data_IF_132940287505
#
_entry.id   IF_132940287505
#
_cell.length_a   1.000
_cell.length_b   1.000
_cell.length_c   1.000
_cell.angle_alpha   90.00
_cell.angle_beta   90.00
_cell.angle_gamma   90.00
#
_symmetry.space_group_name_H-M   'P 1'
#
loop_
_entity.id
_entity.type
_entity.pdbx_description
1 polymer ?
#
# COMPACT_ATOMS: atom_id res chain seq x y z
N UNK A 1 5.25 -9.48 -10.44
CA UNK A 1 5.94 -8.80 -9.88
C UNK A 1 5.60 -7.31 -10.30
N UNK A 2 5.34 -6.08 -9.71
CA UNK A 2 4.75 -5.06 -10.73
C UNK A 2 5.28 -3.74 -9.73
N UNK A 3 5.35 -2.70 -10.61
CA UNK A 3 6.36 -1.31 -9.66
C UNK A 3 5.42 -0.41 -10.18
N UNK A 4 4.83 0.45 -9.50
CA UNK A 4 3.60 1.85 -9.35
C UNK A 4 4.78 2.63 -8.75
N UNK A 5 4.87 3.20 -9.73
CA UNK A 5 5.35 4.79 -9.85
C UNK A 5 4.38 6.06 -9.60
N UNK A 6 4.37 6.28 -7.93
CA UNK A 6 3.39 7.58 -8.02
C UNK A 6 3.98 8.92 -7.31
N UNK A 7 3.23 9.58 -7.98
CA UNK A 7 4.17 10.99 -8.30
C UNK A 7 3.05 12.45 -8.17
N UNK A 8 2.65 12.90 -7.71
CA UNK A 8 1.97 13.87 -7.61
C UNK A 8 2.67 14.99 -7.39
N UNK A 9 1.82 16.28 -8.05
CA UNK A 9 2.25 17.41 -7.48
C UNK A 9 2.75 18.08 -6.26
N UNK A 10 3.99 18.41 -6.27
CA UNK A 10 4.60 18.97 -4.79
C UNK A 10 5.49 17.90 -4.27
N UNK A 11 5.33 16.51 -4.64
CA UNK A 11 5.94 15.64 -4.15
C UNK A 11 7.14 15.80 -3.93
N UNK A 12 8.08 15.95 -3.00
CA UNK A 12 9.64 15.79 -2.94
C UNK A 12 10.49 15.08 -4.07
N UNK A 13 9.55 13.74 -4.02
CA UNK A 13 10.55 12.59 -5.27
C UNK A 13 9.69 11.50 -5.24
N UNK A 14 9.13 10.69 -6.16
CA UNK A 14 8.28 9.80 -6.21
C UNK A 14 8.42 8.82 -5.58
N UNK A 15 7.15 7.90 -5.19
CA UNK A 15 7.27 7.31 -4.78
C UNK A 15 7.14 5.91 -4.98
N UNK A 16 7.87 4.68 -5.06
CA UNK A 16 7.84 3.07 -5.64
C UNK A 16 6.62 2.29 -4.94
N UNK A 17 5.60 2.03 -4.88
CA UNK A 17 5.30 0.78 -4.78
C UNK A 17 5.17 -0.50 -5.78
N UNK A 18 6.06 -1.48 -4.41
CA UNK A 18 5.74 -2.29 -5.37
C UNK A 18 5.02 -3.91 -4.35
N UNK A 19 4.42 -4.43 -5.39
CA UNK A 19 3.46 -5.70 -5.74
C UNK A 19 4.45 -6.99 -6.07
N UNK A 20 4.98 -7.22 -4.70
CA UNK A 20 5.66 -9.19 -4.88
C UNK A 20 4.83 -9.71 -5.89
N UNK A 21 3.40 -9.92 -6.07
CA UNK A 21 2.56 -11.03 -6.38
C UNK A 21 3.32 -11.45 -8.24
N UNK A 22 3.35 -12.59 -8.13
CA UNK A 22 3.72 -13.37 -9.42
C UNK A 22 2.66 -13.30 -10.49
N UNK A 23 2.66 -13.42 -11.82
CA UNK A 23 2.18 -13.94 -12.62
C UNK A 23 1.67 -15.69 -12.85
N UNK A 24 0.61 -16.10 -13.16
CA UNK A 24 0.47 -17.14 -12.77
C UNK A 24 0.84 -17.94 -11.79
N UNK A 25 0.41 -19.45 -11.45
CA UNK A 25 0.22 -19.98 -10.33
C UNK A 25 1.47 -20.58 -9.71
N UNK A 26 2.98 -19.72 -10.29
CA UNK A 26 4.36 -20.10 -9.47
C UNK A 26 4.32 -20.03 -8.50
N UNK A 27 4.79 -20.74 -7.25
CA UNK A 27 5.21 -20.55 -5.84
C UNK A 27 5.60 -19.30 -5.58
N UNK A 28 5.28 -18.16 -4.84
CA UNK A 28 5.82 -16.71 -4.44
C UNK A 28 5.76 -16.98 -2.93
N UNK A 29 7.15 -17.17 -2.55
CA UNK A 29 7.63 -17.04 -1.44
C UNK A 29 7.32 -15.77 -0.26
N UNK A 30 7.16 -15.00 -1.18
CA UNK A 30 6.71 -13.24 -0.75
C UNK A 30 5.35 -13.40 -0.03
N UNK A 31 4.49 -14.40 -0.56
CA UNK A 31 2.96 -14.40 -0.32
C UNK A 31 2.90 -15.84 1.07
N UNK A 32 1.98 -15.86 2.05
CA UNK A 32 2.03 -16.48 3.09
C UNK A 32 0.31 -16.12 3.07
N UNK A 33 -0.03 -17.39 4.37
CA UNK A 33 -1.62 -16.94 5.10
C UNK A 33 -2.18 -15.61 4.96
N UNK A 34 -1.39 -14.54 5.78
CA UNK A 34 -1.76 -13.26 5.67
C UNK A 34 -1.74 -12.55 4.49
N UNK A 35 -1.52 -13.04 3.31
CA UNK A 35 -1.62 -12.47 2.20
C UNK A 35 0.11 -12.39 1.46
N UNK A 36 0.24 -11.50 1.00
CA UNK A 36 1.38 -10.88 -0.22
C UNK A 36 1.91 -9.76 0.21
N UNK A 37 3.49 -9.86 0.36
CA UNK A 37 4.67 -8.64 0.71
C UNK A 37 4.18 -7.72 -0.32
N UNK A 38 4.20 -6.31 0.14
CA UNK A 38 4.49 -5.08 -0.47
C UNK A 38 5.51 -4.03 0.33
N UNK A 39 6.12 -3.73 -0.70
CA UNK A 39 7.22 -2.57 -0.53
C UNK A 39 7.01 -1.37 -0.87
N UNK A 40 7.59 -0.25 -0.22
CA UNK A 40 7.28 0.83 -0.76
C UNK A 40 8.69 1.85 -0.84
N UNK A 41 9.36 2.31 -1.78
CA UNK A 41 10.51 2.86 -1.67
C UNK A 41 10.75 4.43 -1.90
N UNK A 42 11.34 5.04 -1.32
CA UNK A 42 11.64 6.56 -2.11
C UNK A 42 13.60 6.53 -1.98
N UNK A 43 13.36 7.11 -3.30
CA UNK A 43 15.18 8.04 -3.73
C UNK A 43 15.79 8.88 -2.63
N UNK A 44 16.30 8.08 -2.16
CA UNK A 44 17.74 8.83 -0.91
C UNK A 44 19.22 8.93 -1.90
N UNK A 45 19.80 10.00 -2.09
CA UNK A 45 20.74 10.58 -3.03
C UNK A 45 21.37 9.26 -4.00
N UNK A 46 21.89 8.12 -3.69
CA UNK A 46 22.31 7.59 -4.86
C UNK A 46 21.78 5.82 -4.43
N UNK A 47 20.41 5.90 -3.50
CA UNK A 47 20.09 5.10 -3.17
C UNK A 47 18.62 4.83 -2.81
N UNK A 48 17.50 3.81 -2.72
CA UNK A 48 16.13 3.64 -2.33
C UNK A 48 16.31 3.27 -0.74
N UNK A 49 15.41 4.21 -0.10
CA UNK A 49 15.43 4.40 1.23
C UNK A 49 13.84 3.50 1.18
N UNK A 50 13.82 2.24 1.85
CA UNK A 50 12.44 1.22 2.05
C UNK A 50 11.84 2.05 3.26
N UNK A 51 10.47 2.54 3.09
CA UNK A 51 9.26 3.13 4.11
C UNK A 51 8.31 2.55 3.91
N UNK A 52 8.21 1.61 3.43
CA UNK A 52 6.82 0.65 3.92
C UNK A 52 6.94 -0.81 3.70
N UNK A 53 6.80 -1.57 4.43
CA UNK A 53 6.69 -3.17 4.26
C UNK A 53 5.78 -3.82 5.07
N UNK A 54 4.68 -4.43 4.22
CA UNK A 54 3.56 -4.62 5.10
C UNK A 54 2.99 -6.08 4.18
N UNK A 55 2.69 -6.96 4.76
CA UNK A 55 1.53 -7.99 4.39
C UNK A 55 0.49 -7.52 4.23
N UNK A 56 -0.41 -7.65 2.79
CA UNK A 56 -1.69 -6.97 2.83
C UNK A 56 -2.53 -8.52 1.67
N UNK A 57 -3.32 -8.63 1.85
CA UNK A 57 -4.08 -9.84 1.15
C UNK A 57 -5.61 -8.87 -0.28
N UNK A 58 -4.70 -9.60 -0.96
CA UNK A 58 -4.92 -8.64 -2.38
C UNK A 58 -6.62 -8.85 -2.57
N UNK A 59 -7.07 -10.05 -1.73
CA UNK A 59 -8.13 -10.26 -2.48
C UNK A 59 -9.46 -9.72 -1.73
N UNK A 60 -9.88 -8.77 -2.29
CA UNK A 60 -10.66 -7.66 -1.99
C UNK A 60 -12.18 -7.83 -2.88
N UNK A 61 -13.12 -7.24 -2.59
CA UNK A 61 -14.80 -7.24 -3.66
C UNK A 61 -14.06 -6.75 -4.68
N UNK A 62 -14.89 -6.87 -6.07
CA UNK A 62 -14.87 -6.20 -7.29
C UNK A 62 -14.70 -4.74 -6.72
N UNK A 63 -14.11 -4.16 -7.80
CA UNK A 63 -14.20 -2.68 -7.94
C UNK A 63 -13.77 -2.06 -6.69
N UNK A 64 -13.04 -2.69 -5.62
CA UNK A 64 -12.40 -2.15 -4.52
C UNK A 64 -10.89 -2.52 -5.06
N UNK A 65 -10.31 -1.47 -5.06
CA UNK A 65 -8.70 -1.25 -5.06
C UNK A 65 -7.96 -1.36 -3.79
N UNK A 66 -6.23 -2.14 -4.04
CA UNK A 66 -5.46 -2.47 -2.49
C UNK A 66 -5.21 -1.35 -1.98
N UNK A 67 -5.00 -0.57 -3.19
CA UNK A 67 -4.36 1.00 -2.96
C UNK A 67 -5.34 1.85 -3.71
N UNK A 68 -5.63 3.02 -3.23
CA UNK A 68 -5.52 4.08 -3.53
C UNK A 68 -4.91 5.35 -3.31
N UNK A 69 -4.34 6.46 -3.70
CA UNK A 69 -3.46 7.23 -3.59
C UNK A 69 -4.04 8.60 -2.97
N UNK A 70 -4.11 9.12 -1.78
CA UNK A 70 -4.26 10.21 -1.48
C UNK A 70 -3.63 11.78 -2.11
N UNK A 71 -3.94 12.40 -2.95
CA UNK A 71 -3.12 13.66 -3.56
C UNK A 71 -2.37 14.63 -1.87
N UNK A 72 -3.40 14.92 -1.27
CA UNK A 72 -2.96 15.45 -0.06
C UNK A 72 -1.79 14.94 0.63
N UNK A 73 -0.29 15.85 0.31
CA UNK A 73 1.28 15.59 0.82
C UNK A 73 1.08 15.88 2.73
N UNK A 74 1.81 15.09 3.12
CA UNK A 74 2.32 14.60 4.36
C UNK A 74 3.76 14.68 4.54
N UNK A 75 4.46 15.88 5.03
CA UNK A 75 5.81 15.37 5.32
C UNK A 75 6.39 15.37 3.49
N UNK A 76 5.76 16.14 2.34
CA UNK A 76 6.48 15.71 0.92
C UNK A 76 5.85 14.87 0.53
N UNK A 77 5.36 13.89 0.77
CA UNK A 77 5.16 12.51 0.02
C UNK A 77 3.11 12.29 0.59
N UNK A 78 2.77 11.93 -0.56
CA UNK A 78 0.94 11.33 -0.78
C UNK A 78 0.76 10.31 0.39
N UNK A 79 -1.00 10.72 0.89
CA UNK A 79 -0.97 9.66 2.21
C UNK A 79 -1.65 8.71 0.91
N UNK A 80 -1.37 7.44 1.61
CA UNK A 80 -1.96 6.19 0.77
C UNK A 80 -3.02 5.71 1.82
N UNK A 81 -4.11 4.87 1.30
CA UNK A 81 -5.21 4.52 1.83
C UNK A 81 -5.27 3.08 1.08
N UNK A 82 -5.18 2.46 2.34
CA UNK A 82 -5.08 0.92 2.04
C UNK A 82 -6.23 -0.10 2.14
N UNK A 83 -6.93 -0.93 1.07
CA UNK A 83 -8.25 -1.51 1.63
C UNK A 83 -7.65 -2.61 2.09
N UNK A 84 -8.41 -3.37 3.21
CA UNK A 84 -8.43 -4.65 4.03
C UNK A 84 -9.31 -5.25 4.23
N UNK A 85 -9.27 -6.63 4.10
CA UNK A 85 -10.28 -7.58 5.07
C UNK A 85 -10.13 -7.81 6.57
N UNK A 86 -10.83 -7.64 7.68
CA UNK A 86 -10.48 -8.44 8.88
C UNK A 86 -12.01 -8.64 8.94
N UNK A 87 -11.72 -10.36 8.90
CA UNK A 87 -12.60 -11.17 8.68
C UNK A 87 -13.72 -10.98 7.25
N UNK A 88 -14.79 -10.60 7.82
CA UNK A 88 -15.41 -10.53 6.77
C UNK A 88 -16.02 -8.73 6.31
N UNK A 89 -15.12 -7.54 7.29
CA UNK A 89 -15.46 -6.16 7.05
C UNK A 89 -14.33 -5.91 6.44
N UNK A 90 -14.50 -5.16 5.33
CA UNK A 90 -13.80 -4.07 4.60
C UNK A 90 -13.04 -3.15 5.78
N UNK A 91 -11.77 -2.76 5.86
CA UNK A 91 -11.45 -2.02 6.93
C UNK A 91 -10.48 -0.82 5.51
N UNK A 92 -10.62 0.25 5.84
CA UNK A 92 -9.81 1.40 5.49
C UNK A 92 -8.66 1.62 6.12
N UNK A 93 -7.40 2.03 5.86
CA UNK A 93 -6.68 2.22 6.27
C UNK A 93 -5.66 3.63 6.23
N UNK A 94 -5.47 4.61 6.75
CA UNK A 94 -4.88 5.69 6.32
C UNK A 94 -3.40 5.71 6.66
N UNK A 95 -2.51 5.73 5.52
CA UNK A 95 -1.11 5.59 5.72
C UNK A 95 -0.75 6.89 4.88
N UNK A 96 -0.49 7.56 6.22
CA UNK A 96 0.95 9.04 6.16
C UNK A 96 2.60 9.05 6.44
N UNK A 97 3.76 9.79 5.71
CA UNK A 97 4.91 9.41 6.04
C UNK A 97 4.78 10.31 7.23
N UNK A 98 5.90 9.59 7.95
CA UNK A 98 6.41 10.65 9.22
C UNK A 98 7.57 11.17 9.04
N UNK A 99 8.07 10.91 8.32
CA UNK A 99 9.77 11.45 7.81
C UNK A 99 10.39 10.51 7.62
N UNK A 100 10.30 8.77 8.19
CA UNK A 100 10.84 7.61 8.03
C UNK A 100 10.14 7.15 7.09
N UNK A 101 9.13 6.67 7.94
CA UNK A 101 8.65 5.46 7.27
C UNK A 101 6.65 5.99 6.75
N UNK A 102 6.35 4.95 6.00
CA UNK A 102 4.73 4.94 6.47
C UNK A 102 4.05 4.50 7.28
N UNK A 103 3.45 4.65 7.99
CA UNK A 103 2.65 4.43 9.60
C UNK A 103 0.99 5.04 9.18
N UNK A 104 0.64 3.83 9.53
CA UNK A 104 -1.26 3.94 9.79
C UNK A 104 -1.59 5.10 10.89
N UNK A 105 -2.13 6.09 9.89
CA UNK A 105 -2.77 7.62 11.00
C UNK A 105 -4.14 7.31 11.24
N UNK A 106 -4.88 6.58 10.59
CA UNK A 106 -6.75 6.51 10.73
C UNK A 106 -6.99 4.70 10.13
N UNK A 107 -7.60 4.03 10.93
CA UNK A 107 -8.00 2.85 10.17
C UNK A 107 -10.05 3.06 10.68
N UNK A 108 -10.59 2.52 9.10
CA UNK A 108 -11.92 3.16 9.79
C UNK A 108 -12.45 1.87 8.99
N UNK A 109 -13.58 0.77 10.02
CA UNK A 109 -14.20 -0.15 9.56
C UNK A 109 -15.29 0.27 8.41
N UNK A 110 -14.99 0.08 7.18
CA UNK A 110 -16.40 -0.11 6.06
C UNK A 110 -17.48 -0.56 6.57
N UNK A 111 -19.12 -0.04 6.93
CA UNK A 111 -20.15 -0.80 6.92
C UNK A 111 -20.20 -2.27 5.79
N UNK A 112 -20.53 -3.49 6.38
CA UNK A 112 -20.70 -4.54 5.90
C UNK A 112 -21.79 -4.76 4.34
N UNK A 113 -20.71 -4.17 3.29
CA UNK A 113 -20.91 -4.40 1.79
C UNK A 113 -21.00 -5.64 1.32
N UNK A 114 -22.06 -6.33 1.06
CA UNK A 114 -22.02 -7.96 0.66
C UNK A 114 -22.79 -8.80 1.85
N UNK A 115 -24.02 -9.47 1.35
CA UNK A 115 -24.35 -10.49 1.51
C UNK A 115 -24.00 -11.24 0.64
#
# INVERSE_FOLDING_TARGET
MSVWKIQASGQAAPLYLIDSRLAGDAPNPLCGTAGCVFFAYIPSSDRYQQVFLAYLDPRLPPEVELFEVITTLEEGFPTLMVHQLDGRHLQQLTLSFTGQRYEVVNTQHLPQVYE
#
